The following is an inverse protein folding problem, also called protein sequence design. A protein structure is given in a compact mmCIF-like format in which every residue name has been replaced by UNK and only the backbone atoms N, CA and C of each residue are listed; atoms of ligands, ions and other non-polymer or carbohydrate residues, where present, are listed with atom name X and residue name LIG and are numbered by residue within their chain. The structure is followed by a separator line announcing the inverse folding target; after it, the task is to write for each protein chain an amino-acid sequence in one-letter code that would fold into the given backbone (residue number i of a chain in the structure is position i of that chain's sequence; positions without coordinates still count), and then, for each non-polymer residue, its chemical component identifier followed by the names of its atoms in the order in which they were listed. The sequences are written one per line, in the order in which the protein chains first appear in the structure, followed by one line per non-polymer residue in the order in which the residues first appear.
data_IF_880501284758
#
_entry.id   IF_880501284758
#
_cell.length_a   1.000
_cell.length_b   1.000
_cell.length_c   1.000
_cell.angle_alpha   90.00
_cell.angle_beta   90.00
_cell.angle_gamma   90.00
#
_symmetry.space_group_name_H-M   'P 1'
#
loop_
_entity.id
_entity.type
_entity.pdbx_description
1 polymer ?
#
# COMPACT_ATOMS: atom_id res chain seq x y z
N UNK A 1 -5.37 -5.88 -0.48
CA UNK A 1 -4.40 -4.40 -0.10
C UNK A 1 -3.03 -5.27 -1.21
N UNK A 2 -3.08 -3.93 -2.37
CA UNK A 2 -1.50 -4.04 -3.26
C UNK A 2 -0.28 -3.17 -2.85
N UNK A 3 0.97 -3.66 -2.51
CA UNK A 3 2.11 -2.96 -2.17
C UNK A 3 2.85 -3.17 -2.83
N UNK A 4 3.36 -1.67 -3.58
CA UNK A 4 4.57 -1.56 -4.84
C UNK A 4 5.82 -1.33 -4.03
N UNK A 5 6.19 -2.76 -3.68
CA UNK A 5 7.81 -2.69 -2.77
C UNK A 5 8.54 -1.64 -2.73
N UNK A 6 10.25 -1.13 -2.28
CA UNK A 6 10.73 -0.68 -3.13
C UNK A 6 12.22 -1.24 -2.14
N UNK A 7 13.60 -0.98 -3.00
CA UNK A 7 14.52 -0.92 -1.97
C UNK A 7 15.07 0.44 -1.29
N UNK A 8 14.27 1.57 -1.42
CA UNK A 8 14.55 2.89 -0.83
C UNK A 8 14.25 2.46 1.04
N UNK A 9 15.18 3.52 1.49
CA UNK A 9 14.90 3.64 2.87
C UNK A 9 13.61 3.90 3.45
N UNK A 10 12.19 4.42 2.44
CA UNK A 10 11.02 5.17 2.92
C UNK A 10 10.32 3.47 3.60
N UNK A 11 10.52 2.81 2.24
CA UNK A 11 9.86 1.68 2.25
C UNK A 11 10.14 0.58 3.43
N UNK A 12 11.49 0.61 4.04
CA UNK A 12 12.08 0.09 5.18
C UNK A 12 11.68 0.52 6.41
N UNK A 13 11.88 2.47 6.48
CA UNK A 13 11.69 2.86 7.91
C UNK A 13 10.17 3.31 7.62
N UNK A 14 9.38 3.47 6.78
CA UNK A 14 7.65 3.96 6.89
C UNK A 14 6.59 2.86 6.45
N UNK A 15 6.87 2.05 5.16
CA UNK A 15 5.86 1.39 4.38
C UNK A 15 5.31 0.28 5.03
N UNK A 16 6.36 -0.53 4.65
CA UNK A 16 6.62 -1.86 5.38
C UNK A 16 6.36 -1.94 7.20
N UNK A 17 6.55 -1.21 8.04
CA UNK A 17 6.29 -1.18 9.42
C UNK A 17 4.54 -0.39 9.83
N UNK A 18 4.43 -0.04 8.90
CA UNK A 18 2.85 0.96 8.49
C UNK A 18 2.12 -0.83 8.29
N UNK A 19 2.52 -1.18 7.01
CA UNK A 19 1.45 -2.06 6.84
C UNK A 19 1.46 -3.73 7.28
N UNK A 20 2.39 -4.07 8.32
CA UNK A 20 2.33 -5.12 9.26
C UNK A 20 1.33 -4.34 10.37
N UNK A 21 1.62 -3.60 11.19
CA UNK A 21 1.14 -2.41 12.31
C UNK A 21 -0.59 -2.53 11.85
N UNK A 22 -0.84 -1.62 11.11
CA UNK A 22 -2.32 -1.87 9.83
C UNK A 22 -2.80 -3.14 10.25
N UNK A 23 -2.76 -3.89 9.89
CA UNK A 23 -2.84 -5.84 9.41
C UNK A 23 -2.54 -6.07 11.26
N UNK A 24 -1.71 -5.53 11.70
CA UNK A 24 -1.96 -6.27 13.50
C UNK A 24 -3.40 -5.64 14.14
N UNK A 25 -3.77 -4.80 14.18
CA UNK A 25 -4.40 -3.87 15.31
C UNK A 25 -6.31 -3.88 14.81
N UNK A 26 -6.58 -4.36 13.71
CA UNK A 26 -7.87 -4.53 13.46
C UNK A 26 -8.24 -6.20 12.86
N UNK A 27 -9.55 -6.84 13.02
CA UNK A 27 -9.75 -7.41 12.19
C UNK A 27 -10.79 -7.83 10.86
N UNK A 28 -11.00 -6.06 10.79
CA UNK A 28 -11.27 -5.71 9.38
C UNK A 28 -10.67 -5.83 8.06
N UNK A 29 -9.66 -6.85 8.24
CA UNK A 29 -8.67 -7.01 6.94
C UNK A 29 -9.02 -6.89 5.71
N UNK A 30 -8.09 -6.77 4.61
CA UNK A 30 -8.17 -7.33 3.65
C UNK A 30 -8.17 -8.88 3.35
N UNK A 31 -8.96 -9.21 2.28
CA UNK A 31 -8.80 -10.89 2.42
C UNK A 31 -7.27 -11.07 1.49
N UNK A 32 -6.56 -10.10 0.26
CA UNK A 32 -5.64 -10.60 0.37
C UNK A 32 -4.48 -9.54 0.43
N UNK A 33 -3.41 -9.86 0.98
CA UNK A 33 -2.61 -9.04 1.09
C UNK A 33 -1.34 -9.52 0.01
N UNK A 34 -0.84 -8.91 -0.97
CA UNK A 34 0.08 -9.10 -1.80
C UNK A 34 0.94 -8.01 -2.76
N UNK A 35 1.81 -8.37 -2.61
CA UNK A 35 3.25 -7.22 -2.56
C UNK A 35 3.86 -7.62 -4.19
N UNK A 36 4.29 -6.37 -4.96
CA UNK A 36 4.98 -6.45 -6.45
C UNK A 36 6.25 -5.46 -6.05
N UNK A 37 7.68 -5.91 -6.35
CA UNK A 37 9.02 -5.18 -5.49
C UNK A 37 9.34 -4.40 -7.31
N UNK A 38 9.14 -3.08 -6.87
CA UNK A 38 9.46 -2.05 -8.14
C UNK A 38 11.23 -1.97 -7.84
N UNK A 39 11.39 -2.15 -9.32
CA UNK A 39 13.21 -2.50 -9.55
C UNK A 39 13.79 -3.86 -9.55
N UNK A 40 12.81 -5.00 -9.26
CA UNK A 40 12.97 -6.23 -8.87
C UNK A 40 12.33 -7.01 -10.08
N UNK A 41 11.15 -6.77 -9.82
CA UNK A 41 9.91 -7.63 -10.40
C UNK A 41 9.30 -6.51 -11.71
N UNK A 42 10.18 -6.09 -12.77
CA UNK A 42 9.55 -5.31 -13.44
C UNK A 42 8.42 -5.41 -13.95
N UNK A 43 8.21 -6.74 -15.08
CA UNK A 43 6.51 -6.93 -15.56
C UNK A 43 5.78 -6.99 -14.18
N UNK A 44 5.86 -7.56 -13.34
CA UNK A 44 5.07 -7.53 -12.53
C UNK A 44 4.20 -6.19 -11.37
N UNK A 45 5.36 -5.33 -11.71
CA UNK A 45 5.05 -4.00 -11.21
C UNK A 45 4.76 -3.48 -11.95
N UNK A 46 4.84 -3.42 -13.09
CA UNK A 46 3.86 -2.75 -14.40
C UNK A 46 2.30 -3.06 -14.66
N UNK A 47 2.49 -3.98 -14.57
CA UNK A 47 1.13 -4.78 -14.62
C UNK A 47 0.17 -4.35 -13.78
N UNK A 48 1.02 -4.37 -12.27
CA UNK A 48 0.33 -4.00 -11.05
C UNK A 48 -0.43 -2.49 -11.71
N UNK A 49 0.49 -1.38 -11.73
CA UNK A 49 0.47 -0.42 -12.13
C UNK A 49 -0.81 0.04 -12.84
N UNK A 50 -0.76 -0.95 -14.18
CA UNK A 50 -2.32 -0.27 -14.81
C UNK A 50 -3.72 -0.47 -14.16
N UNK A 51 -3.60 -1.27 -13.05
CA UNK A 51 -4.95 -1.20 -11.94
C UNK A 51 -4.76 0.16 -11.14
N UNK A 52 -4.05 0.71 -11.25
CA UNK A 52 -3.46 1.77 -9.80
C UNK A 52 -4.15 3.66 -10.89
N UNK A 53 -4.36 3.27 -12.17
CA UNK A 53 -4.57 4.85 -12.44
C UNK A 53 -5.84 5.77 -11.89
N UNK A 54 -5.82 7.04 -11.87
CA UNK A 54 -4.92 8.05 -13.07
C UNK A 54 -3.40 7.87 -11.73
N UNK A 55 -3.38 7.32 -10.72
CA UNK A 55 -2.05 7.65 -9.85
C UNK A 55 -0.62 7.46 -10.63
N UNK A 56 0.03 8.29 -10.42
CA UNK A 56 1.54 8.44 -11.02
C UNK A 56 2.27 7.00 -10.47
N UNK A 57 3.32 6.83 -11.47
CA UNK A 57 4.19 5.19 -10.97
C UNK A 57 5.05 5.95 -9.72
N UNK A 58 4.70 5.63 -8.60
CA UNK A 58 5.77 6.05 -7.29
C UNK A 58 6.02 4.46 -6.75
N UNK A 59 7.04 4.84 -5.94
CA UNK A 59 7.49 3.60 -4.79
C UNK A 59 8.06 3.78 -3.66
N UNK A 60 8.00 3.52 -2.62
CA UNK A 60 6.90 2.48 -1.95
C UNK A 60 5.51 3.50 -2.35
N UNK A 61 4.35 2.41 -2.59
CA UNK A 61 2.72 3.15 -3.38
C UNK A 61 2.34 1.80 -2.17
N UNK A 62 0.94 2.11 -2.01
CA UNK A 62 0.07 1.03 -1.23
C UNK A 62 -1.33 1.12 -1.73
N UNK A 63 -1.92 0.08 -2.22
CA UNK A 63 -3.21 -0.03 -2.78
C UNK A 63 -4.36 -0.80 -2.33
N UNK A 64 -5.29 -0.13 -1.83
CA UNK A 64 -6.25 -0.99 -1.57
C UNK A 64 -7.33 -1.08 -2.55
N UNK A 65 -8.18 -2.47 -3.13
CA UNK A 65 -8.91 -2.84 -3.65
C UNK A 65 -10.18 -3.46 -3.44
N UNK A 66 -11.20 -2.87 -3.70
CA UNK A 66 -13.01 -3.67 -3.37
C UNK A 66 -13.66 -4.09 -5.05
N UNK A 67 -13.83 -5.50 -5.22
CA UNK A 67 -14.76 -6.00 -6.13
C UNK A 67 -14.09 -5.59 -7.39
N UNK A 68 -12.17 -5.58 -7.61
CA UNK A 68 -11.45 -5.32 -8.50
C UNK A 68 -11.62 -3.96 -8.62
N UNK A 69 -12.10 -2.82 -8.02
CA UNK A 69 -11.58 -1.34 -8.22
C UNK A 69 -10.79 -0.78 -6.65
N UNK A 70 -10.43 0.29 -6.88
CA UNK A 70 -9.06 1.11 -6.54
C UNK A 70 -10.24 1.92 -6.10
N UNK A 71 -10.42 1.59 -4.40
CA UNK A 71 -11.14 2.14 -2.77
C UNK A 71 -9.96 2.96 -2.46
N UNK A 72 -8.75 3.02 -2.19
CA UNK A 72 -7.85 3.91 -1.78
C UNK A 72 -6.16 3.42 -2.03
N UNK A 73 -5.68 4.82 -2.07
CA UNK A 73 -3.65 4.95 -2.92
C UNK A 73 -3.55 5.81 -1.63
N UNK A 74 -2.30 5.39 -1.13
CA UNK A 74 -1.00 5.95 -0.91
C UNK A 74 -0.11 5.71 -1.55
N UNK A 75 0.20 7.38 -2.32
CA UNK A 75 1.34 7.42 -2.98
C UNK A 75 2.50 7.45 -2.15
N UNK A 76 3.81 7.94 -2.50
CA UNK A 76 4.83 8.11 -1.95
C UNK A 76 4.77 9.02 -1.32
N UNK A 77 4.04 10.23 -1.38
CA UNK A 77 4.57 11.80 -0.77
C UNK A 77 3.75 11.66 0.43
N UNK A 78 2.86 10.58 0.42
CA UNK A 78 2.19 10.84 1.75
C UNK A 78 3.05 9.36 2.47
N UNK A 79 3.91 8.69 2.21
CA UNK A 79 4.91 7.62 3.10
C UNK A 79 6.04 7.99 3.18
N UNK A 80 6.61 8.93 2.44
CA UNK A 80 8.35 9.68 2.16
C UNK A 80 8.24 11.14 3.50
N UNK A 81 8.69 10.51 4.93
CA UNK A 81 8.61 11.96 5.66
C UNK A 81 8.04 11.81 6.59
N UNK A 82 7.05 10.62 6.50
CA UNK A 82 6.15 10.15 7.63
C UNK A 82 6.42 9.09 8.69
N UNK A 83 5.69 8.71 9.72
CA UNK A 83 5.89 7.95 10.39
C UNK A 83 5.01 6.90 10.24
N UNK A 84 5.65 5.80 10.83
CA UNK A 84 5.15 4.49 10.14
C UNK A 84 3.35 4.22 10.78
N UNK A 85 3.62 4.79 12.24
CA UNK A 85 2.14 5.01 12.89
C UNK A 85 0.97 5.80 12.12
N UNK A 86 1.45 6.64 11.54
CA UNK A 86 0.76 7.90 10.66
C UNK A 86 -0.08 6.81 9.38
N UNK A 87 1.28 6.34 8.86
CA UNK A 87 0.57 5.66 7.39
C UNK A 87 -0.54 4.32 7.98
N UNK A 88 -0.02 4.02 8.53
CA UNK A 88 -1.00 3.26 9.30
C UNK A 88 -2.33 3.43 10.32
N UNK A 89 -2.56 4.30 10.70
CA UNK A 89 -3.87 5.38 11.03
C UNK A 89 -4.76 5.37 9.75
N UNK A 90 -3.97 5.55 8.87
CA UNK A 90 -4.39 6.33 7.62
C UNK A 90 -4.87 4.80 6.82
N UNK A 91 -4.48 3.76 6.99
CA UNK A 91 -4.63 2.27 6.72
C UNK A 91 -5.90 1.70 7.29
N UNK A 92 -6.11 1.85 8.81
CA UNK A 92 -6.94 1.26 9.37
C UNK A 92 -8.13 2.35 8.75
N UNK A 93 -8.34 3.49 8.51
CA UNK A 93 -9.57 3.92 8.49
C UNK A 93 -10.12 4.03 7.15
N UNK A 94 -9.27 3.54 6.41
CA UNK A 94 -9.58 2.53 4.69
C UNK A 94 -9.89 1.31 4.90
N UNK A 95 -8.84 0.72 5.98
CA UNK A 95 -10.16 -1.00 6.33
C UNK A 95 -11.38 -0.81 6.97
N UNK A 96 -11.63 0.27 7.83
CA UNK A 96 -13.00 0.18 8.36
C UNK A 96 -14.25 0.42 7.33
N UNK A 97 -13.63 1.47 6.36
CA UNK A 97 -14.48 2.00 5.46
C UNK A 97 -14.94 0.99 4.42
N UNK A 98 -14.12 0.03 3.88
CA UNK A 98 -14.02 -0.51 2.65
C UNK A 98 -13.92 -2.80 2.57
N UNK A 99 -13.36 -2.83 3.99
CA UNK A 99 -13.19 -4.03 4.72
C UNK A 99 -13.87 -4.76 5.46
N UNK A 100 -15.30 -4.03 5.50
CA UNK A 100 -16.67 -4.87 6.33
C UNK A 100 -17.33 -5.71 5.39
#
# INVERSE_FOLDING_TARGET
LLIVNSVCGCAAGAARPAIKYALSETNDKPDSVVTVFAGVDMEATAKAREYMLPYPPSSPSIALFKDGELVHFIERHHIEGRTPQMIADNLLGAFEEHCK
#
